data_IF_283206805351
#
_entry.id   IF_283206805351
#
_cell.length_a   1.000
_cell.length_b   1.000
_cell.length_c   1.000
_cell.angle_alpha   90.00
_cell.angle_beta   90.00
_cell.angle_gamma   90.00
#
_symmetry.space_group_name_H-M   'P 1'
#
loop_
_entity.id
_entity.type
_entity.pdbx_description
1 polymer ?
#
# COMPACT_ATOMS: atom_id res chain seq x y z
N UNK A 1 0.56 75.09 -6.98
CA UNK A 1 1.81 74.41 -6.39
C UNK A 1 1.99 73.15 -6.34
N UNK A 2 0.75 71.96 -5.86
CA UNK A 2 0.99 70.70 -5.66
C UNK A 2 1.34 70.01 -6.72
N UNK A 3 0.58 70.63 -8.01
CA UNK A 3 0.85 69.62 -9.27
C UNK A 3 2.54 69.91 -10.04
N UNK A 4 3.50 70.53 -9.60
CA UNK A 4 4.33 70.92 -10.24
C UNK A 4 5.23 69.81 -9.05
N UNK A 5 4.89 69.26 -8.11
CA UNK A 5 5.37 68.64 -7.35
C UNK A 5 5.01 66.81 -7.24
N UNK A 6 3.77 66.73 -7.80
CA UNK A 6 3.57 65.60 -8.66
C UNK A 6 4.12 65.34 -9.87
N UNK A 7 4.36 65.95 -11.13
CA UNK A 7 5.39 66.35 -11.97
C UNK A 7 6.43 65.60 -11.93
N UNK A 8 7.20 66.33 -10.75
CA UNK A 8 8.80 66.18 -10.43
C UNK A 8 8.46 64.55 -9.92
N UNK A 9 7.86 64.27 -8.86
CA UNK A 9 7.70 62.95 -8.37
C UNK A 9 7.22 61.98 -9.40
N UNK A 10 6.48 62.13 -10.44
CA UNK A 10 6.52 60.96 -11.49
C UNK A 10 7.87 60.99 -12.37
N UNK A 11 8.28 61.80 -12.57
CA UNK A 11 9.61 62.18 -13.34
C UNK A 11 10.49 61.28 -12.49
N UNK A 12 10.87 61.01 -11.26
CA UNK A 12 11.68 60.49 -10.32
C UNK A 12 11.50 58.77 -10.28
N UNK A 13 10.01 59.12 -10.63
CA UNK A 13 9.53 57.47 -10.46
C UNK A 13 9.95 57.01 -11.71
N UNK A 14 9.95 57.63 -12.76
CA UNK A 14 10.14 56.57 -14.23
C UNK A 14 11.63 57.02 -14.24
N UNK A 15 12.38 57.74 -13.38
CA UNK A 15 13.92 56.81 -13.08
C UNK A 15 14.46 56.62 -12.12
N UNK A 16 13.24 55.62 -11.34
CA UNK A 16 13.57 54.26 -10.52
C UNK A 16 14.25 55.28 -9.25
N UNK A 17 14.02 56.32 -8.78
CA UNK A 17 14.77 57.13 -7.85
C UNK A 17 13.75 57.71 -6.18
N UNK A 18 12.36 57.12 -6.87
CA UNK A 18 11.49 57.10 -5.65
C UNK A 18 11.68 56.51 -4.83
N UNK A 19 11.09 56.76 -3.56
CA UNK A 19 11.17 56.34 -1.88
C UNK A 19 9.80 55.63 -1.90
N UNK A 20 9.88 54.49 -0.87
CA UNK A 20 8.81 53.97 -0.71
C UNK A 20 7.68 55.53 -0.12
N UNK A 21 7.38 56.02 0.47
CA UNK A 21 6.90 57.08 1.10
C UNK A 21 6.03 58.28 -0.33
N UNK A 22 6.79 58.47 -1.24
CA UNK A 22 6.83 59.14 -2.38
C UNK A 22 5.74 58.64 -3.26
N UNK A 23 6.32 56.99 -3.26
CA UNK A 23 5.19 56.13 -4.54
C UNK A 23 3.58 56.23 -3.52
N UNK A 24 3.95 56.22 -2.07
CA UNK A 24 2.58 56.11 -1.94
C UNK A 24 1.88 57.51 -2.04
N UNK A 25 2.20 58.55 -2.28
CA UNK A 25 2.03 59.95 -2.50
C UNK A 25 1.61 59.71 -3.71
N UNK A 26 2.00 59.37 -4.54
CA UNK A 26 1.42 59.07 -6.20
C UNK A 26 0.64 58.25 -5.77
N UNK A 27 0.37 57.15 -5.27
CA UNK A 27 -0.84 56.32 -5.83
C UNK A 27 -1.86 57.18 -5.20
N UNK A 28 -1.94 57.57 -3.96
CA UNK A 28 -3.01 58.56 -3.37
C UNK A 28 -3.60 59.65 -4.57
N UNK A 29 -2.31 60.38 -4.78
CA UNK A 29 -3.13 61.09 -5.76
C UNK A 29 -3.95 60.57 -7.50
N UNK A 30 -3.30 59.18 -7.77
CA UNK A 30 -4.02 58.41 -8.94
C UNK A 30 -5.25 58.06 -8.37
N UNK A 31 -5.43 57.97 -7.56
CA UNK A 31 -6.57 57.08 -6.61
C UNK A 31 -7.81 57.93 -6.78
N UNK A 32 -7.82 59.32 -6.63
CA UNK A 32 -8.65 60.57 -6.35
C UNK A 32 -9.58 59.97 -8.08
N UNK A 33 -10.37 61.12 -7.48
CA UNK A 33 -11.30 61.17 -8.73
C UNK A 33 -11.19 62.00 -9.01
N UNK A 34 -10.82 63.05 -9.16
CA UNK A 34 -9.85 64.24 -9.94
C UNK A 34 -8.71 64.15 -10.42
N UNK A 35 -8.07 63.72 -11.53
CA UNK A 35 -6.64 63.53 -11.88
C UNK A 35 -6.96 64.75 -13.18
N UNK A 36 -5.60 65.62 -13.24
CA UNK A 36 -5.37 66.35 -14.07
C UNK A 36 -5.31 65.70 -15.68
N UNK A 37 -5.87 66.63 -16.62
CA UNK A 37 -5.88 65.44 -17.64
C UNK A 37 -4.42 65.02 -18.88
N UNK A 38 -3.57 66.07 -18.57
CA UNK A 38 -2.49 65.34 -19.23
C UNK A 38 -1.43 64.33 -18.06
N UNK A 39 -1.86 63.94 -16.83
CA UNK A 39 -1.58 63.43 -15.95
C UNK A 39 -2.44 62.03 -15.85
N UNK A 40 -3.67 61.98 -16.28
CA UNK A 40 -4.28 60.96 -16.48
C UNK A 40 -4.08 59.66 -17.23
N UNK A 41 -3.25 60.07 -18.71
CA UNK A 41 -2.39 58.80 -18.93
C UNK A 41 -2.07 57.64 -18.12
N UNK A 42 -0.90 58.33 -17.15
CA UNK A 42 -0.68 57.42 -15.77
C UNK A 42 -1.22 56.94 -14.84
N UNK A 43 -2.25 57.07 -14.97
CA UNK A 43 -3.61 56.46 -13.96
C UNK A 43 -3.85 54.92 -13.89
N UNK A 44 -2.72 54.54 -15.10
CA UNK A 44 -3.41 52.78 -14.95
C UNK A 44 -2.38 52.44 -14.07
N UNK A 45 -1.19 53.07 -14.32
CA UNK A 45 -0.11 52.20 -13.67
C UNK A 45 -0.33 51.95 -12.33
N UNK A 46 -0.70 53.16 -11.29
CA UNK A 46 -0.91 53.20 -9.76
C UNK A 46 -2.41 52.81 -9.21
N UNK A 47 -3.24 52.36 -10.11
CA UNK A 47 -4.49 51.93 -9.75
C UNK A 47 -4.70 50.62 -10.56
N UNK A 48 -3.71 49.85 -11.63
CA UNK A 48 -4.06 48.32 -11.88
C UNK A 48 -4.31 47.52 -10.63
N UNK A 49 -3.40 47.59 -9.18
CA UNK A 49 -3.33 46.59 -7.88
C UNK A 49 -4.53 46.56 -7.42
N UNK A 50 -5.17 47.63 -7.47
CA UNK A 50 -6.44 47.76 -6.40
C UNK A 50 -7.56 47.24 -7.43
N UNK A 51 -7.64 47.31 -8.32
CA UNK A 51 -8.64 46.43 -8.88
C UNK A 51 -8.13 44.81 -9.32
N UNK A 52 -7.00 44.69 -9.63
CA UNK A 52 -6.64 43.46 -9.86
C UNK A 52 -6.84 42.57 -8.16
N UNK A 53 -6.81 43.33 -7.50
CA UNK A 53 -6.78 42.48 -6.01
C UNK A 53 -8.44 42.15 -5.66
N UNK A 54 -9.15 42.41 -6.48
CA UNK A 54 -10.68 42.15 -6.13
C UNK A 54 -10.71 41.11 -7.26
N UNK A 55 -10.09 40.76 -8.03
CA UNK A 55 -10.15 39.69 -8.99
C UNK A 55 -9.94 38.69 -8.05
N UNK A 56 -11.04 37.37 -7.72
CA UNK A 56 -11.08 35.96 -6.88
C UNK A 56 -11.05 35.12 -8.08
N UNK A 57 -10.11 34.01 -7.83
CA UNK A 57 -10.19 32.65 -8.74
C UNK A 57 -11.60 31.95 -8.42
N UNK A 58 -12.54 31.88 -8.51
CA UNK A 58 -13.69 31.31 -8.14
C UNK A 58 -14.01 30.07 -8.97
N UNK A 59 -13.15 29.22 -9.63
CA UNK A 59 -12.88 28.06 -10.11
C UNK A 59 -12.65 27.09 -9.14
N UNK A 60 -13.49 26.18 -9.12
CA UNK A 60 -13.21 24.97 -8.46
C UNK A 60 -11.75 24.18 -8.91
N UNK A 61 -10.72 23.82 -8.89
CA UNK A 61 -9.88 23.45 -8.84
C UNK A 61 -10.48 21.47 -9.03
N UNK A 62 -10.16 20.92 -9.92
CA UNK A 62 -10.28 19.60 -9.52
C UNK A 62 -8.94 18.75 -9.11
N UNK A 63 -9.20 18.90 -7.91
CA UNK A 63 -7.97 18.10 -7.11
C UNK A 63 -8.32 16.49 -7.16
N UNK A 64 -7.12 15.88 -8.04
CA UNK A 64 -6.94 14.71 -8.01
C UNK A 64 -6.76 13.97 -6.95
N UNK A 65 -7.43 13.06 -6.14
CA UNK A 65 -6.88 12.61 -5.19
C UNK A 65 -5.55 11.25 -5.41
N UNK A 66 -4.69 11.65 -4.71
CA UNK A 66 -3.54 10.32 -4.60
C UNK A 66 -3.99 9.14 -4.07
N UNK A 67 -4.34 8.09 -5.24
CA UNK A 67 -4.69 6.65 -3.57
C UNK A 67 -3.45 5.84 -3.55
N UNK A 68 -3.78 5.61 -2.44
CA UNK A 68 -2.52 5.42 -1.02
C UNK A 68 -2.46 3.88 -1.59
N UNK A 69 -2.73 3.12 -2.71
CA UNK A 69 -2.03 1.78 -2.72
C UNK A 69 -1.38 0.83 -1.82
N UNK A 70 0.20 1.86 -1.75
CA UNK A 70 0.73 1.07 -0.30
C UNK A 70 0.67 1.06 0.75
N UNK A 71 -0.20 1.55 1.50
CA UNK A 71 -1.09 1.25 2.57
C UNK A 71 -1.43 -0.36 2.85
N UNK A 72 -2.32 -0.62 1.38
CA UNK A 72 -2.97 -2.00 1.86
C UNK A 72 -2.26 -3.13 1.15
N UNK A 73 -1.10 -2.28 0.90
CA UNK A 73 0.43 -3.86 0.59
C UNK A 73 0.69 -4.61 2.19
N UNK A 74 0.93 -3.10 3.05
CA UNK A 74 1.62 -3.69 3.82
C UNK A 74 0.57 -4.91 4.83
N UNK A 75 -0.39 -4.43 4.92
CA UNK A 75 -1.80 -5.09 5.33
C UNK A 75 -1.87 -6.82 4.91
N UNK A 76 -1.72 -6.93 3.55
CA UNK A 76 -1.77 -7.89 2.62
C UNK A 76 -0.67 -8.77 2.72
N UNK A 77 0.48 -8.60 3.17
CA UNK A 77 1.77 -8.87 3.74
C UNK A 77 1.22 -9.59 5.41
N UNK A 78 0.92 -9.11 6.15
CA UNK A 78 0.64 -9.54 7.62
C UNK A 78 -0.43 -10.96 7.11
N UNK A 79 -0.95 -10.40 6.49
CA UNK A 79 -2.81 -11.62 6.51
C UNK A 79 -2.28 -12.37 5.64
N UNK A 80 -1.12 -12.77 4.67
CA UNK A 80 -0.49 -14.45 4.06
C UNK A 80 0.70 -14.63 4.77
N UNK A 81 1.02 -14.15 5.50
CA UNK A 81 1.84 -14.30 6.76
C UNK A 81 1.08 -15.09 7.79
N UNK A 82 -0.10 -14.62 7.89
CA UNK A 82 -0.12 -15.53 9.36
C UNK A 82 -0.96 -16.41 8.62
N UNK A 83 -1.91 -16.70 7.67
CA UNK A 83 -2.39 -17.59 7.04
C UNK A 83 -1.35 -18.51 6.50
N UNK A 84 -0.11 -18.50 5.88
CA UNK A 84 0.76 -19.13 5.43
C UNK A 84 1.53 -19.70 6.88
N UNK A 85 1.82 -19.40 7.57
CA UNK A 85 2.12 -20.41 9.10
C UNK A 85 0.75 -21.19 9.79
N UNK A 86 -0.31 -20.49 9.85
CA UNK A 86 -1.84 -21.36 9.79
C UNK A 86 -1.93 -22.31 8.87
N UNK A 87 -1.72 -22.30 7.68
CA UNK A 87 -2.19 -23.47 6.99
C UNK A 87 -0.64 -24.41 6.55
N UNK A 88 0.13 -24.05 6.77
CA UNK A 88 1.47 -24.56 6.49
C UNK A 88 1.57 -25.45 7.88
N UNK A 89 1.59 -25.00 8.89
CA UNK A 89 1.61 -26.27 10.07
C UNK A 89 0.85 -27.28 9.77
N UNK A 90 -0.52 -27.41 9.67
CA UNK A 90 -1.61 -28.35 9.44
C UNK A 90 -1.58 -29.21 8.25
N UNK A 91 -0.31 -28.58 7.18
CA UNK A 91 -0.23 -29.51 5.78
C UNK A 91 0.78 -30.74 6.35
N UNK A 92 2.07 -29.58 6.99
CA UNK A 92 2.76 -30.45 7.58
C UNK A 92 2.66 -31.78 8.75
N UNK A 93 1.64 -31.17 9.60
CA UNK A 93 1.09 -32.23 10.42
C UNK A 93 0.04 -33.61 9.66
N UNK A 94 -0.30 -33.42 8.63
CA UNK A 94 -1.03 -33.90 7.39
C UNK A 94 0.18 -35.17 7.07
N UNK A 95 1.22 -34.28 6.45
CA UNK A 95 1.88 -35.30 5.93
C UNK A 95 2.90 -36.46 6.77
N UNK A 96 3.44 -35.76 8.10
CA UNK A 96 3.90 -36.91 8.71
C UNK A 96 2.73 -37.90 9.37
N UNK A 97 1.72 -37.25 9.15
CA UNK A 97 0.80 -38.60 9.65
C UNK A 97 0.28 -39.30 8.67
N UNK A 98 0.09 -39.08 7.50
CA UNK A 98 0.29 -39.68 5.99
C UNK A 98 1.75 -40.47 5.95
N UNK A 99 2.46 -40.21 6.35
CA UNK A 99 3.74 -40.59 6.34
C UNK A 99 3.96 -41.94 7.24
N UNK A 100 3.70 -41.67 8.52
CA UNK A 100 3.89 -42.10 9.79
C UNK A 100 3.18 -43.51 9.44
N UNK A 101 1.47 -43.69 8.86
CA UNK A 101 0.35 -44.19 8.56
C UNK A 101 1.03 -45.52 7.37
N UNK A 102 1.48 -44.90 6.03
CA UNK A 102 2.02 -45.63 5.31
C UNK A 102 2.86 -46.59 6.06
N UNK A 103 4.04 -46.22 6.79
CA UNK A 103 5.23 -46.76 7.30
C UNK A 103 4.45 -48.49 8.45
N UNK A 104 3.72 -47.78 9.11
CA UNK A 104 3.18 -48.65 10.10
C UNK A 104 2.35 -49.36 9.16
N UNK A 105 1.18 -49.33 8.26
CA UNK A 105 0.75 -50.43 7.45
C UNK A 105 1.73 -51.24 6.85
N UNK A 106 2.69 -50.66 6.34
CA UNK A 106 3.93 -51.71 5.62
C UNK A 106 4.37 -52.93 6.78
N UNK A 107 4.86 -52.12 8.23
CA UNK A 107 5.16 -53.11 9.24
C UNK A 107 4.34 -53.93 9.40
N UNK A 108 3.06 -53.90 9.79
CA UNK A 108 1.63 -54.43 9.98
C UNK A 108 1.75 -55.57 9.14
N UNK A 109 1.83 -55.39 7.73
CA UNK A 109 1.83 -56.24 6.03
C UNK A 109 2.90 -57.35 6.27
N UNK A 110 3.77 -57.14 6.70
CA UNK A 110 5.10 -57.67 6.74
C UNK A 110 4.39 -58.97 7.96
N UNK A 111 4.47 -58.26 9.28
CA UNK A 111 4.07 -58.87 10.22
C UNK A 111 2.57 -60.07 10.19
N UNK A 112 2.14 -59.51 9.21
CA UNK A 112 0.65 -60.31 8.84
C UNK A 112 1.61 -61.69 8.19
N UNK A 113 1.92 -61.39 7.33
CA UNK A 113 2.94 -62.15 5.95
C UNK A 113 3.83 -63.27 7.19
N UNK A 114 4.17 -62.53 7.87
CA UNK A 114 5.25 -63.45 8.69
C UNK A 114 4.46 -64.37 9.79
N UNK A 115 3.02 -63.83 10.54
CA UNK A 115 2.34 -64.92 10.78
C UNK A 115 1.34 -65.93 10.08
N UNK A 116 0.88 -65.31 9.10
CA UNK A 116 0.36 -66.51 8.19
C UNK A 116 1.11 -67.67 7.69
N UNK A 117 2.46 -67.39 7.56
CA UNK A 117 3.66 -68.73 6.96
C UNK A 117 3.88 -69.24 8.61
N UNK A 118 4.11 -68.64 9.40
CA UNK A 118 3.77 -69.17 11.10
C UNK A 118 2.87 -70.52 11.05
N UNK A 119 0.83 -69.94 10.94
CA UNK A 119 0.72 -71.20 11.09
C UNK A 119 0.59 -71.72 9.72
N UNK A 120 0.82 -71.76 9.16
CA UNK A 120 0.76 -72.81 7.77
C UNK A 120 1.76 -74.20 8.49
N UNK A 121 3.24 -73.85 8.93
CA UNK A 121 3.47 -74.41 9.39
C UNK A 121 3.56 -74.87 10.69
N UNK A 122 2.69 -74.62 11.66
CA UNK A 122 2.07 -75.35 12.50
C UNK A 122 0.91 -76.02 12.37
N UNK A 123 0.25 -75.77 11.26
CA UNK A 123 -1.02 -76.71 10.67
C UNK A 123 -0.33 -77.93 10.43
N UNK A 124 0.83 -77.79 9.36
CA UNK A 124 1.58 -79.19 8.70
C UNK A 124 1.95 -79.84 9.98
N UNK A 125 3.19 -79.40 11.25
CA UNK A 125 3.12 -80.40 11.92
C UNK A 125 1.94 -80.85 12.81
N UNK A 126 1.03 -80.36 12.94
CA UNK A 126 -0.25 -81.13 13.69
C UNK A 126 -0.52 -82.30 12.83
N UNK A 127 -0.47 -82.17 10.83
CA UNK A 127 -1.13 -83.37 10.08
C UNK A 127 0.10 -84.03 10.33
N UNK A 128 1.33 -83.93 10.37
CA UNK A 128 2.52 -84.92 10.70
C UNK A 128 2.57 -85.90 11.81
N UNK A 129 2.19 -84.95 12.89
CA UNK A 129 1.73 -85.72 14.30
C UNK A 129 0.54 -86.99 14.22
N UNK A 130 -0.24 -86.00 14.20
CA UNK A 130 -1.49 -87.56 13.43
C UNK A 130 -1.33 -88.46 12.55
N UNK A 131 -0.90 -87.99 11.74
CA UNK A 131 -0.53 -88.76 10.32
C UNK A 131 0.90 -90.30 11.42
N UNK A 132 1.49 -89.72 11.78
CA UNK A 132 2.94 -90.43 12.57
C UNK A 132 1.98 -91.37 13.91
N UNK A 133 0.85 -90.81 14.88
CA UNK A 133 0.59 -91.40 15.18
C UNK A 133 -0.61 -92.43 14.95
N UNK A 134 -1.39 -92.49 13.66
CA UNK A 134 -2.19 -93.37 13.23
C UNK A 134 -1.59 -94.42 12.65
N UNK A 135 -0.37 -93.96 12.05
CA UNK A 135 0.74 -95.20 11.80
C UNK A 135 1.16 -95.98 12.81
N UNK A 136 1.74 -95.70 14.23
CA UNK A 136 2.39 -96.12 15.15
C UNK A 136 1.02 -96.97 15.73
N UNK A 137 -0.35 -96.89 16.28
CA UNK A 137 -1.23 -97.82 16.72
C UNK A 137 -1.90 -98.10 16.17
N UNK A 138 -1.38 -98.43 14.38
CA UNK A 138 -1.82 -99.49 13.54
C UNK A 138 -0.97 -100.71 13.23
N UNK A 139 0.05 -100.45 13.97
CA UNK A 139 1.33 -101.81 13.75
C UNK A 139 1.41 -102.35 15.52
#
# INVERSE_FOLDING_TARGET
MELVRIERLLEKYFEAQTTRAEEKELKEYFSGEQVELHLEQYRPMFTYFSSAKQERFTQQVPLKPRTNLYKWISVAAVVVMVAGIFFGRQYQEQKEAEFAYHQTKKALGLLASNLDRGTKKVAYLHEFQETKEKIIKNN
#
